data_IF_642388027991
#
_entry.id   IF_642388027991
#
_cell.length_a   1.000
_cell.length_b   1.000
_cell.length_c   1.000
_cell.angle_alpha   90.00
_cell.angle_beta   90.00
_cell.angle_gamma   90.00
#
_symmetry.space_group_name_H-M   'P 1'
#
loop_
_entity.id
_entity.type
_entity.pdbx_description
1 polymer ?
#
# COMPACT_ATOMS: atom_id res chain seq x y z
N UNK A 1 -81.68 -32.31 -16.43
CA UNK A 1 -80.35 -33.23 -16.95
C UNK A 1 -79.00 -32.96 -16.25
N UNK A 2 -78.21 -33.14 -15.16
CA UNK A 2 -76.81 -33.57 -14.64
C UNK A 2 -75.94 -31.90 -14.06
N UNK A 3 -76.21 -31.29 -13.04
CA UNK A 3 -74.83 -31.54 -12.07
C UNK A 3 -73.88 -30.67 -12.21
N UNK A 4 -73.95 -29.78 -10.77
CA UNK A 4 -73.01 -29.77 -10.01
C UNK A 4 -71.64 -29.97 -9.84
N UNK A 5 -71.27 -29.04 -9.50
CA UNK A 5 -69.67 -28.72 -8.64
C UNK A 5 -68.82 -28.10 -8.99
N UNK A 6 -68.28 -27.46 -8.51
CA UNK A 6 -66.71 -26.89 -7.69
C UNK A 6 -66.44 -25.57 -8.21
N UNK A 7 -66.42 -24.61 -7.73
CA UNK A 7 -65.60 -23.57 -7.31
C UNK A 7 -64.13 -23.74 -6.79
N UNK A 8 -63.00 -23.54 -7.39
CA UNK A 8 -61.51 -23.34 -7.18
C UNK A 8 -61.21 -22.10 -7.93
N UNK A 9 -60.97 -21.22 -7.06
CA UNK A 9 -59.94 -20.10 -7.17
C UNK A 9 -58.49 -19.91 -7.32
N UNK A 10 -58.77 -19.41 -8.61
CA UNK A 10 -57.09 -19.72 -9.38
C UNK A 10 -56.41 -18.12 -8.87
N UNK A 11 -56.04 -18.08 -7.62
CA UNK A 11 -54.96 -16.88 -7.15
C UNK A 11 -53.80 -17.00 -7.64
N UNK A 12 -54.06 -16.13 -9.45
CA UNK A 12 -52.40 -16.21 -9.82
C UNK A 12 -51.47 -15.08 -8.89
N UNK A 13 -51.21 -15.46 -7.76
CA UNK A 13 -49.86 -14.66 -7.24
C UNK A 13 -48.95 -15.48 -7.35
N UNK A 14 -48.03 -14.88 -8.49
CA UNK A 14 -47.04 -15.06 -9.27
C UNK A 14 -46.13 -14.77 -8.10
N UNK A 15 -44.99 -15.46 -7.41
CA UNK A 15 -44.56 -15.13 -6.42
C UNK A 15 -43.21 -15.24 -7.36
N UNK A 16 -42.54 -13.85 -7.39
CA UNK A 16 -41.35 -13.41 -7.68
C UNK A 16 -40.72 -14.28 -6.82
N UNK A 17 -40.01 -15.21 -7.29
CA UNK A 17 -38.53 -15.49 -7.20
C UNK A 17 -37.55 -14.60 -6.25
N UNK A 18 -37.43 -14.10 -5.66
CA UNK A 18 -36.15 -13.68 -4.90
C UNK A 18 -35.87 -14.53 -4.67
N UNK A 19 -34.90 -14.94 -5.86
CA UNK A 19 -33.46 -15.56 -5.43
C UNK A 19 -32.65 -14.17 -4.54
N UNK A 20 -32.37 -14.11 -3.44
CA UNK A 20 -31.20 -14.23 -3.23
C UNK A 20 -30.17 -14.56 -3.54
N UNK A 21 -29.44 -13.82 -4.46
CA UNK A 21 -28.31 -14.59 -4.69
C UNK A 21 -27.14 -14.46 -3.79
N UNK A 22 -27.05 -15.21 -2.29
CA UNK A 22 -25.93 -15.29 -1.23
C UNK A 22 -24.87 -15.08 -2.47
N UNK A 23 -24.38 -14.02 -2.54
CA UNK A 23 -23.34 -14.65 -3.54
C UNK A 23 -22.12 -15.30 -2.33
N UNK A 24 -21.33 -16.34 -3.05
CA UNK A 24 -20.41 -17.43 -2.43
C UNK A 24 -19.59 -16.52 -1.88
N UNK A 25 -19.29 -15.55 -1.10
CA UNK A 25 -17.90 -15.43 -0.95
C UNK A 25 -17.16 -16.04 -0.04
N UNK A 26 -16.26 -16.33 -0.97
CA UNK A 26 -15.21 -17.16 -0.82
C UNK A 26 -14.86 -17.15 0.59
N UNK A 27 -14.32 -18.14 1.17
CA UNK A 27 -13.96 -18.53 2.09
C UNK A 27 -12.49 -17.05 2.18
N UNK A 28 -11.97 -16.97 1.65
CA UNK A 28 -10.55 -16.49 1.90
C UNK A 28 -11.32 -14.69 1.64
N UNK A 29 -12.83 -14.41 1.18
CA UNK A 29 -12.91 -13.14 0.88
C UNK A 29 -13.44 -12.89 2.65
N UNK A 30 -14.20 -13.62 3.13
CA UNK A 30 -14.11 -13.29 4.85
C UNK A 30 -12.81 -13.33 5.91
N UNK A 31 -11.89 -13.90 5.13
CA UNK A 31 -10.11 -13.76 6.26
C UNK A 31 -10.04 -12.23 5.96
N UNK A 32 -10.30 -11.28 4.66
CA UNK A 32 -10.20 -10.05 4.84
C UNK A 32 -11.10 -9.12 5.02
N UNK A 33 -11.74 -9.87 5.21
CA UNK A 33 -13.40 -9.02 5.95
C UNK A 33 -14.05 -8.11 4.58
N UNK A 34 -13.89 -8.53 3.44
CA UNK A 34 -14.34 -7.74 2.34
C UNK A 34 -15.77 -7.37 1.88
N UNK A 35 -16.37 -6.07 2.45
CA UNK A 35 -17.40 -5.82 2.02
C UNK A 35 -17.99 -5.36 0.90
N UNK A 36 -16.89 -4.83 0.04
CA UNK A 36 -16.98 -4.44 -1.42
C UNK A 36 -15.69 -4.31 -2.55
N UNK A 37 -16.22 -4.97 -3.46
CA UNK A 37 -14.95 -5.40 -4.40
C UNK A 37 -15.46 -4.88 -5.87
N UNK A 38 -15.05 -3.79 -6.63
CA UNK A 38 -14.84 -3.36 -7.80
C UNK A 38 -14.36 -2.73 -8.28
N UNK A 39 -14.22 -2.47 -9.90
CA UNK A 39 -13.27 -1.54 -10.20
C UNK A 39 -13.10 -0.36 -9.92
N UNK A 40 -14.14 0.15 -9.06
CA UNK A 40 -14.12 1.86 -8.30
C UNK A 40 -14.50 1.81 -6.98
N UNK A 41 -14.10 0.50 -6.17
CA UNK A 41 -14.43 0.86 -4.56
C UNK A 41 -13.96 -0.71 -4.56
N UNK A 42 -12.92 -0.90 -3.00
CA UNK A 42 -12.51 -1.44 -2.41
C UNK A 42 -12.63 -1.85 -1.12
N UNK A 43 -13.48 -2.12 -0.36
CA UNK A 43 -13.56 -1.91 0.81
C UNK A 43 -13.78 -2.81 1.47
N UNK A 44 -13.70 -3.56 3.32
CA UNK A 44 -13.48 -3.92 4.27
C UNK A 44 -12.97 -3.66 5.49
N UNK A 45 -13.39 -5.05 6.76
CA UNK A 45 -13.24 -4.80 8.10
C UNK A 45 -12.68 -6.05 8.49
N UNK A 46 -11.50 -6.28 8.78
CA UNK A 46 -11.08 -7.54 9.63
C UNK A 46 -10.25 -6.75 11.03
N UNK A 47 -10.01 -7.83 11.60
CA UNK A 47 -8.86 -7.94 12.75
C UNK A 47 -7.61 -8.60 12.75
N UNK A 48 -6.67 -8.23 12.73
CA UNK A 48 -5.45 -8.54 12.42
C UNK A 48 -4.69 -8.00 13.54
N UNK A 49 -4.05 -9.13 14.48
CA UNK A 49 -3.04 -8.96 15.93
C UNK A 49 -3.82 -8.16 16.56
N UNK A 50 -5.08 -8.78 17.12
CA UNK A 50 -5.72 -7.84 18.10
C UNK A 50 -6.57 -6.22 18.06
N UNK A 51 -5.88 -5.82 16.58
CA UNK A 51 -6.29 -5.10 16.17
C UNK A 51 -7.50 -4.71 15.45
N UNK A 52 -8.32 -3.73 15.25
CA UNK A 52 -9.32 -3.52 14.55
C UNK A 52 -9.25 -2.58 13.29
N UNK A 53 -9.37 -3.07 11.60
CA UNK A 53 -8.82 -2.13 10.77
C UNK A 53 -9.86 -2.33 10.06
N UNK A 54 -10.04 -1.18 9.15
CA UNK A 54 -11.23 -0.84 8.00
C UNK A 54 -10.43 0.04 6.99
N UNK A 55 -10.41 -0.78 6.11
CA UNK A 55 -10.07 0.27 4.82
C UNK A 55 -11.51 0.54 3.79
N UNK A 56 -11.01 1.64 3.32
CA UNK A 56 -11.57 1.75 1.94
C UNK A 56 -11.06 2.91 1.17
N UNK A 57 -11.42 2.12 -0.43
CA UNK A 57 -10.61 2.83 -1.63
C UNK A 57 -11.55 3.01 -2.79
N UNK A 58 -11.52 4.06 -3.10
CA UNK A 58 -12.78 4.47 -4.03
C UNK A 58 -12.04 5.50 -5.05
N UNK A 59 -12.67 5.15 -6.39
CA UNK A 59 -12.16 5.98 -7.20
C UNK A 59 -12.89 7.18 -7.65
N UNK A 60 -12.64 8.47 -8.02
CA UNK A 60 -13.20 9.82 -7.93
C UNK A 60 -13.02 10.07 -9.67
N UNK A 61 -12.01 9.68 -10.44
CA UNK A 61 -11.73 9.30 -11.98
C UNK A 61 -11.00 7.94 -12.01
N UNK A 62 -10.79 7.97 -13.52
CA UNK A 62 -9.60 6.87 -13.85
C UNK A 62 -8.10 6.84 -13.03
N UNK A 63 -7.76 7.90 -13.33
CA UNK A 63 -6.64 7.95 -12.45
C UNK A 63 -6.61 8.80 -10.91
N UNK A 64 -7.40 8.53 -10.29
CA UNK A 64 -7.64 9.73 -9.09
C UNK A 64 -8.59 8.83 -8.30
N UNK A 65 -7.75 8.44 -7.31
CA UNK A 65 -8.23 7.38 -5.55
C UNK A 65 -8.33 8.41 -4.66
N UNK A 66 -9.12 8.03 -3.63
CA UNK A 66 -9.33 8.36 -2.20
C UNK A 66 -9.38 7.16 -1.45
N UNK A 67 -8.36 6.98 -0.26
CA UNK A 67 -8.14 5.68 0.83
C UNK A 67 -8.35 6.36 1.64
N UNK A 68 -9.13 5.70 2.89
CA UNK A 68 -9.47 5.72 4.13
C UNK A 68 -8.96 4.55 4.82
N UNK A 69 -7.88 4.74 5.95
CA UNK A 69 -7.44 3.38 6.37
C UNK A 69 -7.49 4.06 8.18
N UNK A 70 -8.51 2.70 8.73
CA UNK A 70 -8.46 2.90 10.34
C UNK A 70 -7.81 2.13 10.73
N UNK A 71 -7.35 2.27 11.62
CA UNK A 71 -6.63 0.88 13.19
C UNK A 71 -6.64 1.74 14.38
N UNK A 72 -7.39 0.99 15.23
CA UNK A 72 -8.17 1.04 16.61
C UNK A 72 -8.43 2.68 16.73
N UNK A 73 -9.30 3.08 15.94
CA UNK A 73 -10.38 4.37 15.26
C UNK A 73 -9.17 5.75 15.55
N UNK A 74 -7.64 5.43 15.18
CA UNK A 74 -6.50 6.16 14.19
C UNK A 74 -6.84 6.32 12.64
N UNK A 75 -7.16 7.09 12.56
CA UNK A 75 -7.69 7.64 11.26
C UNK A 75 -6.43 7.74 10.31
N UNK A 76 -6.24 7.42 8.95
CA UNK A 76 -5.50 8.30 7.91
C UNK A 76 -6.12 8.23 6.67
N UNK A 77 -6.69 9.44 5.90
CA UNK A 77 -6.57 9.70 4.72
C UNK A 77 -6.27 10.13 3.58
N UNK A 78 -5.82 9.41 2.38
CA UNK A 78 -4.91 9.42 1.87
C UNK A 78 -5.79 9.91 0.10
N UNK A 79 -5.27 11.00 -0.90
CA UNK A 79 -5.75 10.96 -1.80
C UNK A 79 -4.95 11.01 -3.24
N UNK A 80 -4.80 10.45 -4.11
CA UNK A 80 -3.67 9.69 -4.53
C UNK A 80 -4.09 9.88 -6.07
N UNK A 81 -3.30 10.87 -7.02
CA UNK A 81 -3.11 11.27 -8.21
C UNK A 81 -2.34 10.40 -9.40
N UNK A 82 -2.42 9.39 -10.16
CA UNK A 82 -1.53 8.90 -10.88
C UNK A 82 -1.17 9.60 -12.31
N UNK A 83 -2.13 10.82 -12.25
CA UNK A 83 -1.77 11.59 -13.97
C UNK A 83 -0.80 12.23 -13.55
N UNK A 84 -0.69 12.98 -12.24
CA UNK A 84 0.34 14.19 -11.82
C UNK A 84 1.33 13.36 -10.46
N UNK A 85 1.09 12.12 -10.57
CA UNK A 85 2.08 11.47 -9.08
C UNK A 85 1.80 11.84 -8.42
N UNK A 86 1.10 12.79 -7.48
CA UNK A 86 1.11 13.13 -6.08
C UNK A 86 -0.02 12.71 -5.02
N UNK A 87 0.63 12.64 -3.78
CA UNK A 87 -0.58 12.12 -2.60
C UNK A 87 -0.51 13.21 -1.55
N UNK A 88 -1.52 13.64 -1.60
CA UNK A 88 -2.31 14.29 -0.19
C UNK A 88 -2.72 13.27 0.82
N UNK A 89 -1.80 13.10 1.79
CA UNK A 89 -1.58 12.28 3.22
C UNK A 89 -2.40 13.26 4.21
N UNK A 90 -3.59 13.02 4.88
CA UNK A 90 -3.82 13.43 6.20
C UNK A 90 -4.46 12.20 6.98
N UNK A 91 -3.34 12.36 8.32
CA UNK A 91 -3.57 11.26 9.14
C UNK A 91 -3.73 12.01 11.07
N UNK A 92 -4.12 13.10 10.81
CA UNK A 92 -4.70 13.55 11.77
C UNK A 92 -3.72 14.15 13.12
N UNK A 93 -2.48 13.95 12.49
CA UNK A 93 -1.18 13.92 13.89
C UNK A 93 -1.41 12.88 14.14
N UNK A 94 -1.87 11.54 14.00
CA UNK A 94 -1.74 10.53 14.59
C UNK A 94 -0.15 9.73 14.54
N UNK A 95 -0.26 9.15 15.84
CA UNK A 95 0.93 8.26 15.76
C UNK A 95 0.86 6.82 15.91
N UNK A 96 1.37 5.82 14.96
CA UNK A 96 1.14 4.27 14.95
C UNK A 96 1.90 3.71 16.06
N UNK A 97 1.84 3.18 16.82
CA UNK A 97 2.78 2.18 17.28
C UNK A 97 3.17 0.67 16.69
N UNK A 98 4.10 0.09 17.10
CA UNK A 98 4.96 -1.19 16.18
C UNK A 98 4.23 -2.29 16.44
N UNK A 99 2.78 -2.39 17.03
CA UNK A 99 2.03 -3.69 17.07
C UNK A 99 1.04 -3.15 15.90
N UNK A 100 0.43 -2.12 15.34
CA UNK A 100 -0.98 -1.56 14.66
C UNK A 100 0.13 -1.61 13.50
N UNK A 101 1.33 -1.10 13.17
CA UNK A 101 1.96 -0.84 11.88
C UNK A 101 2.78 -2.81 11.57
N UNK A 102 2.74 -3.63 12.55
CA UNK A 102 2.67 -4.79 12.30
C UNK A 102 1.65 -5.25 11.41
N UNK A 103 0.09 -4.89 12.45
CA UNK A 103 -1.04 -5.13 12.06
C UNK A 103 -1.43 -4.76 10.48
N UNK A 104 -1.25 -3.34 10.20
CA UNK A 104 -1.32 -2.91 8.59
C UNK A 104 -0.14 -3.29 7.84
N UNK A 105 0.96 -3.97 8.16
CA UNK A 105 1.93 -4.85 7.16
C UNK A 105 1.50 -6.60 7.18
N UNK A 106 0.43 -6.92 8.26
CA UNK A 106 -0.20 -7.96 7.88
C UNK A 106 -1.74 -8.28 7.29
N UNK A 107 -2.58 -6.89 7.51
CA UNK A 107 -3.46 -7.16 6.74
C UNK A 107 -3.33 -7.14 5.16
N UNK A 108 -2.24 -5.97 4.70
CA UNK A 108 -1.42 -6.11 3.10
C UNK A 108 -1.38 -7.24 2.88
N UNK A 109 -0.49 -8.52 3.57
CA UNK A 109 -0.58 -9.39 3.19
C UNK A 109 -1.47 -10.44 2.76
N UNK A 110 -2.45 -10.51 4.05
CA UNK A 110 -3.48 -10.98 3.59
C UNK A 110 -4.48 -10.53 2.41
N UNK A 111 -4.73 -8.99 2.25
CA UNK A 111 -5.50 -8.58 0.95
C UNK A 111 -4.62 -9.54 0.04
N UNK A 112 -3.86 -9.59 -0.34
CA UNK A 112 -2.85 -9.54 -1.70
C UNK A 112 -2.78 -11.26 -1.83
N UNK A 113 -2.82 -12.00 -1.02
CA UNK A 113 -2.79 -13.51 -0.84
C UNK A 113 -4.31 -14.14 -1.36
N UNK A 114 -5.20 -12.97 -0.86
CA UNK A 114 -6.62 -13.33 -1.55
C UNK A 114 -6.52 -12.89 -2.92
N UNK A 115 -6.30 -11.33 -3.54
CA UNK A 115 -5.97 -11.38 -4.96
C UNK A 115 -5.61 -12.54 -5.67
N UNK A 116 -4.37 -12.76 -5.22
CA UNK A 116 -3.24 -13.82 -5.75
C UNK A 116 -3.98 -14.98 -6.36
N UNK A 117 -4.70 -15.49 -5.52
CA UNK A 117 -5.43 -17.01 -5.36
C UNK A 117 -6.85 -16.75 -5.83
N UNK A 118 -7.56 -15.60 -5.94
CA UNK A 118 -9.11 -15.09 -6.67
C UNK A 118 -8.78 -15.01 -8.30
N UNK A 119 -7.97 -13.68 -8.11
CA UNK A 119 -8.13 -13.26 -9.27
C UNK A 119 -6.63 -13.50 -10.61
N UNK A 120 -5.61 -14.61 -10.17
CA UNK A 120 -4.74 -14.69 -10.60
C UNK A 120 -3.31 -13.58 -10.47
N UNK A 121 -3.49 -13.14 -9.69
CA UNK A 121 -2.80 -11.55 -9.39
C UNK A 121 -3.14 -10.51 -10.31
N UNK A 122 -4.17 -10.25 -11.33
CA UNK A 122 -4.95 -9.52 -11.96
C UNK A 122 -5.36 -8.60 -10.84
N UNK A 123 -4.83 -7.07 -10.46
CA UNK A 123 -4.53 -5.99 -9.61
C UNK A 123 -5.27 -4.78 -10.11
N UNK A 124 -6.85 -3.75 -9.68
CA UNK A 124 -7.13 -3.04 -9.76
C UNK A 124 -6.44 -1.94 -9.21
N UNK A 125 -6.56 -0.78 -9.66
CA UNK A 125 -5.71 0.40 -8.91
C UNK A 125 -6.40 0.99 -7.91
N UNK A 126 -7.83 0.20 -7.47
CA UNK A 126 -8.08 0.28 -5.87
C UNK A 126 -7.29 -0.40 -5.19
N UNK A 127 -7.14 -1.38 -5.67
CA UNK A 127 -6.43 -2.51 -4.43
C UNK A 127 -5.10 -2.13 -4.54
N UNK A 128 -4.48 -1.80 -5.55
CA UNK A 128 -2.85 -1.36 -5.46
C UNK A 128 -2.69 0.06 -5.10
N UNK A 129 -3.49 0.42 -5.12
CA UNK A 129 -3.42 1.81 -3.95
C UNK A 129 -3.85 1.62 -2.88
N UNK A 130 -4.76 0.29 -1.86
CA UNK A 130 -4.77 0.19 -0.67
C UNK A 130 -3.45 -0.38 -0.66
N UNK A 131 -2.79 -1.50 -1.55
CA UNK A 131 -1.25 -2.16 -1.19
C UNK A 131 -0.55 -1.32 -0.90
N UNK A 132 0.02 -0.54 -1.68
CA UNK A 132 0.88 0.22 -1.77
C UNK A 132 1.08 1.09 -0.80
N UNK A 133 0.16 1.58 -0.75
CA UNK A 133 0.00 2.90 0.96
C UNK A 133 0.07 2.12 2.06
N UNK A 134 -0.83 0.68 2.06
CA UNK A 134 -0.47 0.50 3.52
C UNK A 134 0.60 -0.37 3.68
N UNK A 135 1.62 -0.39 2.90
CA UNK A 135 3.05 -0.82 3.35
C UNK A 135 3.74 -0.08 3.39
N UNK A 136 4.27 1.61 2.63
CA UNK A 136 4.16 2.71 2.94
C UNK A 136 4.12 2.52 4.37
N UNK A 137 2.54 2.94 4.75
CA UNK A 137 2.39 3.69 6.08
C UNK A 137 2.74 2.46 6.94
N UNK A 138 2.34 1.22 6.73
CA UNK A 138 3.33 0.05 7.93
C UNK A 138 4.71 0.05 8.41
N UNK A 139 5.38 0.58 6.88
CA UNK A 139 6.84 0.65 7.43
C UNK A 139 7.57 1.66 7.60
N UNK A 140 6.57 2.87 8.40
CA UNK A 140 6.56 4.46 8.97
C UNK A 140 7.52 4.15 9.72
N UNK A 141 8.05 4.86 10.28
CA UNK A 141 9.32 5.19 11.67
C UNK A 141 8.28 5.39 12.62
N UNK A 142 9.09 4.52 13.66
CA UNK A 142 8.62 4.51 15.05
C UNK A 142 8.25 5.67 15.37
N UNK A 143 7.28 6.87 16.42
CA UNK A 143 6.31 8.07 16.95
C UNK A 143 6.82 8.73 15.33
N UNK A 144 6.78 7.87 14.41
CA UNK A 144 5.66 9.08 13.11
C UNK A 144 4.76 9.22 13.30
N UNK A 145 4.95 10.84 13.17
CA UNK A 145 3.41 11.83 13.53
C UNK A 145 2.55 11.81 11.66
N UNK A 146 1.71 11.24 11.44
CA UNK A 146 1.22 11.07 10.30
C UNK A 146 0.32 12.80 10.24
N UNK A 147 1.37 13.74 10.12
CA UNK A 147 0.81 15.10 10.19
C UNK A 147 -0.31 15.03 8.33
N UNK A 148 -0.62 16.26 8.27
CA UNK A 148 -1.26 16.76 6.87
C UNK A 148 -0.07 17.34 6.06
N UNK A 149 0.10 16.42 4.74
CA UNK A 149 1.40 17.02 3.39
C UNK A 149 0.67 16.18 2.65
N UNK A 150 1.49 17.24 1.17
CA UNK A 150 1.74 16.94 0.30
C UNK A 150 3.02 16.25 -0.47
N UNK A 151 2.92 15.55 -1.05
CA UNK A 151 4.13 14.99 -1.59
C UNK A 151 3.82 14.72 -3.24
N UNK A 152 4.70 15.36 -3.65
CA UNK A 152 4.66 15.77 -5.47
C UNK A 152 5.52 14.49 -5.72
N UNK A 153 5.70 13.95 -6.55
CA UNK A 153 6.94 13.57 -7.51
C UNK A 153 7.64 14.52 -8.24
N UNK A 154 8.97 14.22 -7.31
CA UNK A 154 10.33 15.61 -7.97
C UNK A 154 10.25 15.38 -9.42
N UNK A 155 10.15 16.72 -10.32
CA UNK A 155 10.95 16.47 -11.83
C UNK A 155 12.37 17.27 -11.38
N UNK A 156 13.06 15.97 -11.19
CA UNK A 156 14.33 16.22 -10.95
C UNK A 156 15.43 17.53 -11.00
N UNK A 157 15.67 17.47 -9.51
CA UNK A 157 15.61 19.12 -8.83
C UNK A 157 17.25 18.58 -8.31
N UNK A 158 17.74 19.27 -9.23
CA UNK A 158 19.54 19.50 -8.10
C UNK A 158 19.95 20.35 -7.32
N UNK A 159 19.21 20.14 -6.26
CA UNK A 159 19.65 20.73 -5.05
C UNK A 159 20.50 19.99 -3.90
N UNK A 160 21.77 19.95 -3.99
CA UNK A 160 22.61 19.67 -2.91
C UNK A 160 22.53 18.51 -1.55
N UNK A 161 21.26 19.50 -1.01
CA UNK A 161 20.54 18.57 0.73
C UNK A 161 20.07 17.40 0.58
N UNK A 162 19.10 17.04 -0.74
CA UNK A 162 19.41 15.91 -1.02
C UNK A 162 19.31 15.55 -2.75
N UNK A 163 19.48 14.19 -2.90
CA UNK A 163 19.89 13.90 -4.63
C UNK A 163 18.73 13.34 -4.02
N UNK A 164 17.23 13.84 -4.61
CA UNK A 164 15.92 13.36 -4.85
C UNK A 164 15.76 13.03 -6.42
N UNK A 165 16.59 12.08 -7.43
CA UNK A 165 16.13 11.85 -8.57
C UNK A 165 14.51 11.74 -9.26
N UNK A 166 13.84 11.51 -8.42
CA UNK A 166 12.73 11.46 -8.68
C UNK A 166 12.20 10.17 -8.77
N UNK A 167 11.34 9.31 -9.72
CA UNK A 167 10.97 7.81 -9.59
C UNK A 167 11.80 7.46 -11.00
N UNK A 168 13.42 6.88 -10.43
CA UNK A 168 14.60 6.50 -11.18
C UNK A 168 14.53 4.80 -11.09
N UNK A 169 14.48 3.82 -11.85
CA UNK A 169 14.50 2.58 -11.75
C UNK A 169 15.92 2.33 -11.72
N UNK A 170 16.29 1.03 -10.88
CA UNK A 170 17.48 0.47 -10.57
C UNK A 170 16.76 -0.75 -10.51
N UNK A 171 18.12 -1.58 -11.41
CA UNK A 171 18.12 -3.68 -11.94
C UNK A 171 19.10 -4.10 -10.37
N UNK A 172 18.21 -4.97 -10.19
CA UNK A 172 18.72 -5.98 -9.14
C UNK A 172 19.78 -6.50 -9.82
N UNK A 173 20.52 -6.79 -9.24
CA UNK A 173 22.22 -7.31 -9.79
C UNK A 173 23.02 -6.02 -10.02
N UNK A 174 22.86 -5.13 -10.46
CA UNK A 174 23.36 -4.12 -10.90
C UNK A 174 24.41 -3.60 -9.31
N UNK A 175 25.04 -2.87 -10.07
CA UNK A 175 25.80 -1.70 -9.04
C UNK A 175 25.44 -0.09 -9.47
N UNK A 176 24.87 0.82 -8.01
CA UNK A 176 24.35 1.81 -8.42
C UNK A 176 24.80 2.53 -6.91
N UNK A 177 25.43 4.12 -6.82
CA UNK A 177 25.62 4.70 -5.80
C UNK A 177 24.63 4.60 -5.22
N UNK A 178 24.34 4.43 -4.10
CA UNK A 178 23.70 4.94 -2.97
C UNK A 178 23.92 6.41 -2.79
N UNK A 179 23.18 7.46 -2.70
CA UNK A 179 23.23 9.28 -2.72
C UNK A 179 22.60 9.96 -1.41
N UNK A 180 23.22 9.91 0.03
CA UNK A 180 22.00 10.14 1.02
C UNK A 180 23.20 11.13 1.55
N UNK A 181 22.36 11.86 2.81
CA UNK A 181 23.01 12.65 3.77
C UNK A 181 22.70 12.06 5.37
N UNK A 182 23.28 12.20 6.19
CA UNK A 182 23.49 12.27 7.67
C UNK A 182 24.03 12.78 8.56
N UNK A 183 24.06 13.15 9.64
CA UNK A 183 24.24 14.10 10.81
C UNK A 183 25.69 13.81 10.42
N UNK A 184 26.64 13.43 9.73
CA UNK A 184 27.93 12.94 8.90
C UNK A 184 28.29 14.23 7.97
N UNK A 185 27.33 14.27 7.20
CA UNK A 185 27.59 15.17 5.89
C UNK A 185 27.12 13.98 4.69
N UNK A 186 27.19 14.51 3.46
CA UNK A 186 26.71 13.83 2.35
C UNK A 186 27.67 12.52 2.11
N UNK A 187 27.27 11.30 1.84
CA UNK A 187 27.75 10.27 1.46
C UNK A 187 27.18 9.52 0.10
N UNK A 188 28.20 9.08 -0.63
CA UNK A 188 27.84 8.13 -1.84
C UNK A 188 28.51 7.10 -1.92
N UNK A 189 27.97 5.69 -1.74
CA UNK A 189 28.03 4.35 -1.90
C UNK A 189 27.82 3.63 -2.71
N UNK A 190 28.45 3.22 -3.05
CA UNK A 190 28.84 1.88 -4.22
C UNK A 190 27.85 0.36 -3.48
N UNK A 191 26.62 0.55 -3.92
CA UNK A 191 25.99 -0.50 -3.38
C UNK A 191 25.42 -1.49 -4.24
N UNK A 192 25.55 -2.96 -4.18
CA UNK A 192 24.81 -4.15 -5.12
C UNK A 192 23.21 -3.78 -5.05
N UNK A 193 22.34 -3.98 -6.13
CA UNK A 193 20.76 -3.79 -6.00
C UNK A 193 20.34 -4.62 -5.44
N UNK A 194 19.46 -5.08 -3.98
CA UNK A 194 19.11 -6.43 -4.10
C UNK A 194 20.03 -7.28 -2.92
N UNK A 195 21.22 -6.42 -2.14
CA UNK A 195 21.79 -6.66 -1.95
C UNK A 195 21.16 -7.54 0.03
N UNK A 196 21.64 -8.06 0.75
CA UNK A 196 21.38 -8.34 2.27
C UNK A 196 22.81 -8.17 3.47
N UNK A 197 22.96 -6.65 3.29
CA UNK A 197 24.20 -6.55 4.29
C UNK A 197 23.86 -7.06 5.87
N UNK A 198 22.54 -7.19 6.11
CA UNK A 198 22.41 -7.44 7.48
C UNK A 198 21.38 -8.70 7.83
N UNK A 199 21.33 -9.21 9.19
CA UNK A 199 20.47 -10.38 9.78
C UNK A 199 18.97 -9.51 9.91
N UNK A 200 18.66 -9.83 8.72
CA UNK A 200 16.94 -8.88 8.71
C UNK A 200 16.94 -7.98 7.68
N UNK A 201 17.76 -7.11 7.28
CA UNK A 201 17.44 -6.32 6.94
C UNK A 201 18.54 -6.27 5.28
N UNK A 202 17.76 -6.16 4.62
CA UNK A 202 17.94 -6.24 3.16
C UNK A 202 17.51 -5.84 1.87
N UNK A 203 18.21 -6.13 0.62
CA UNK A 203 16.94 -5.96 -0.35
C UNK A 203 17.25 -4.94 -1.05
N UNK A 204 18.53 -4.25 -0.92
CA UNK A 204 18.88 -2.84 -1.31
C UNK A 204 18.55 -2.03 -2.36
N UNK A 205 17.52 -0.83 -2.29
CA UNK A 205 17.15 -0.28 -3.41
C UNK A 205 15.68 -0.94 -3.91
N UNK A 206 15.17 -1.75 -2.92
CA UNK A 206 13.37 -2.36 -3.44
C UNK A 206 12.49 -1.11 -2.34
N UNK A 207 11.66 -0.91 -2.79
CA UNK A 207 10.46 0.02 -2.42
C UNK A 207 9.74 -1.30 -2.00
N UNK A 208 10.18 -1.38 -0.53
CA UNK A 208 8.71 -2.18 0.43
C UNK A 208 10.16 -2.91 1.52
N UNK A 209 9.19 -4.56 1.66
CA UNK A 209 10.12 -4.79 2.90
C UNK A 209 10.99 -6.28 2.39
N UNK A 210 12.40 -6.30 2.48
CA UNK A 210 12.85 -8.10 2.40
C UNK A 210 12.85 -8.51 1.09
N UNK A 211 13.37 -9.38 1.00
CA UNK A 211 13.72 -10.31 -0.56
C UNK A 211 12.43 -11.27 -0.93
N UNK A 212 11.80 -11.09 0.56
CA UNK A 212 10.94 -12.69 0.68
C UNK A 212 9.97 -12.34 1.01
N UNK A 213 9.19 -11.44 0.18
CA UNK A 213 7.96 -11.73 -0.29
C UNK A 213 6.75 -11.07 -1.62
N UNK A 214 6.42 -11.49 -2.73
CA UNK A 214 6.01 -11.18 -3.60
C UNK A 214 4.42 -10.63 -4.13
N UNK A 215 4.27 -10.58 -2.47
CA UNK A 215 2.45 -10.14 -2.65
C UNK A 215 2.02 -8.62 -3.21
N UNK A 216 2.94 -7.94 -2.68
CA UNK A 216 2.95 -6.59 -3.55
C UNK A 216 3.92 -6.29 -4.79
N UNK A 217 3.45 -5.55 -6.12
CA UNK A 217 4.15 -5.36 -6.80
C UNK A 217 5.34 -4.32 -6.58
N UNK A 218 5.99 -4.42 -6.34
CA UNK A 218 7.46 -4.01 -5.67
C UNK A 218 8.58 -3.07 -7.03
N UNK A 219 9.01 -1.87 -6.70
CA UNK A 219 10.09 -1.65 -7.50
C UNK A 219 11.68 -1.33 -7.04
N UNK A 220 12.63 -1.75 -7.97
CA UNK A 220 13.57 -1.17 -7.40
C UNK A 220 13.79 0.18 -8.11
N UNK A 221 13.98 1.08 -7.16
CA UNK A 221 14.20 2.91 -7.37
C UNK A 221 15.54 3.23 -6.83
N UNK A 222 15.87 4.31 -6.87
CA UNK A 222 16.68 4.99 -6.63
C UNK A 222 16.42 5.73 -5.48
N UNK A 223 15.63 6.14 -4.93
CA UNK A 223 15.33 7.25 -3.39
C UNK A 223 15.23 5.79 -2.41
N UNK A 224 14.72 4.66 -2.91
CA UNK A 224 14.75 3.43 -2.03
C UNK A 224 16.00 2.82 -1.89
N UNK A 225 17.10 2.96 -2.67
CA UNK A 225 18.54 2.64 -2.13
C UNK A 225 18.92 3.73 -1.62
N UNK A 226 19.07 5.34 -1.99
CA UNK A 226 19.72 6.04 -0.83
C UNK A 226 18.97 5.78 0.90
N UNK A 227 17.37 5.71 0.76
CA UNK A 227 17.13 5.20 2.37
C UNK A 227 17.67 3.95 2.42
N UNK A 228 17.36 2.94 1.91
CA UNK A 228 18.09 1.84 2.30
C UNK A 228 19.57 1.70 3.23
N UNK A 229 20.49 2.54 2.15
CA UNK A 229 21.85 2.47 2.19
C UNK A 229 21.90 3.75 3.33
N UNK A 230 21.40 4.49 3.71
CA UNK A 230 21.28 5.08 4.79
C UNK A 230 20.92 4.71 6.10
N UNK A 231 19.38 4.01 6.29
CA UNK A 231 19.65 3.01 7.09
C UNK A 231 20.46 2.19 7.21
N UNK A 232 20.92 1.55 6.40
CA UNK A 232 21.98 0.47 7.01
C UNK A 232 23.27 0.91 7.87
N UNK A 233 23.89 2.21 7.38
CA UNK A 233 25.22 2.71 7.74
C UNK A 233 24.65 3.20 9.04
N UNK A 234 23.67 3.85 9.53
CA UNK A 234 23.29 4.78 10.82
C UNK A 234 22.70 3.48 11.53
N UNK A 235 22.24 2.64 10.79
CA UNK A 235 21.03 1.76 11.95
C UNK A 235 19.41 2.17 12.26
N UNK A 236 19.42 2.96 11.17
CA UNK A 236 18.29 3.74 11.49
C UNK A 236 16.81 2.98 12.04
N UNK A 237 16.61 3.21 12.40
CA UNK A 237 14.91 3.06 13.43
C UNK A 237 13.60 3.68 13.10
N UNK A 238 14.12 4.83 12.92
CA UNK A 238 13.09 6.36 12.81
C UNK A 238 12.57 6.78 11.71
N UNK A 239 13.24 5.89 10.45
CA UNK A 239 12.74 6.33 9.14
C UNK A 239 12.95 7.83 8.86
N UNK A 240 11.74 8.01 8.01
CA UNK A 240 10.76 9.51 8.25
C UNK A 240 11.42 10.84 9.49
N UNK A 241 11.53 10.10 10.87
CA UNK A 241 11.61 11.01 11.64
C UNK A 241 12.91 10.61 11.71
N UNK A 242 13.79 9.86 11.26
CA UNK A 242 15.14 9.63 12.08
C UNK A 242 16.25 10.69 11.52
N UNK A 243 17.14 11.16 12.82
CA UNK A 243 17.70 12.45 12.29
C UNK A 243 19.09 12.42 11.18
N UNK A 244 19.10 10.82 10.70
CA UNK A 244 20.01 11.01 9.61
C UNK A 244 19.25 10.12 8.36
N UNK A 245 18.08 9.82 8.45
CA UNK A 245 17.92 8.83 7.12
C UNK A 245 16.25 9.17 6.97
N UNK A 246 15.45 10.19 7.63
CA UNK A 246 13.98 10.56 7.47
C UNK A 246 14.01 11.47 6.21
N UNK A 247 14.69 11.71 5.86
CA UNK A 247 14.66 12.65 4.64
C UNK A 247 14.58 11.87 3.63
N UNK A 248 15.44 10.66 3.55
CA UNK A 248 15.33 9.82 1.95
C UNK A 248 14.32 8.97 2.45
N UNK A 249 13.41 8.79 3.22
CA UNK A 249 12.39 7.80 3.78
C UNK A 249 11.24 8.73 2.71
N UNK A 250 11.22 9.98 3.24
CA UNK A 250 9.76 10.73 3.09
C UNK A 250 10.14 10.95 1.33
N UNK A 251 11.32 11.11 0.58
CA UNK A 251 11.76 11.22 -0.48
C UNK A 251 11.16 9.62 -1.27
N UNK A 252 11.31 8.43 -0.61
CA UNK A 252 11.12 7.16 -1.02
C UNK A 252 9.87 7.22 -1.53
N UNK A 253 9.02 7.84 -0.88
CA UNK A 253 7.46 7.60 -0.73
C UNK A 253 6.42 7.70 -2.54
N UNK A 254 7.18 8.47 -2.58
CA UNK A 254 6.30 8.53 -4.35
C UNK A 254 6.78 7.24 -4.98
N UNK A 255 8.34 6.58 -5.12
CA UNK A 255 8.79 5.85 -5.22
C UNK A 255 7.87 4.32 -4.80
N UNK A 256 7.35 4.32 -3.50
CA UNK A 256 6.57 3.15 -3.06
C UNK A 256 5.39 3.27 -3.48
N UNK A 257 4.67 4.31 -4.39
CA UNK A 257 3.47 4.13 -4.68
C UNK A 257 3.75 3.90 -6.28
N UNK A 258 4.11 5.20 -7.14
CA UNK A 258 4.39 4.61 -8.34
C UNK A 258 5.35 3.94 -9.32
N UNK A 259 6.37 3.62 -8.48
CA UNK A 259 7.32 3.40 -8.95
C UNK A 259 7.35 2.12 -10.45
N UNK A 260 6.16 1.50 -9.69
CA UNK A 260 5.76 -0.08 -10.79
C UNK A 260 5.10 0.28 -11.90
N UNK A 261 4.28 1.54 -11.15
CA UNK A 261 3.26 2.05 -11.93
C UNK A 261 4.05 3.04 -13.59
N UNK A 262 5.24 3.68 -12.93
CA UNK A 262 6.44 3.99 -14.00
C UNK A 262 7.50 2.79 -14.56
N UNK A 263 6.93 1.64 -14.70
CA UNK A 263 7.64 0.08 -15.07
C UNK A 263 9.12 0.13 -14.57
N UNK A 264 9.12 0.64 -13.26
CA UNK A 264 10.20 0.34 -12.40
C UNK A 264 9.71 -1.54 -11.92
N UNK A 265 10.74 -2.65 -12.63
CA UNK A 265 10.60 -3.82 -11.31
C UNK A 265 11.13 -4.27 -10.21
N UNK A 266 10.60 -4.82 -9.55
CA UNK A 266 10.84 -5.68 -7.58
C UNK A 266 10.99 -7.36 -8.02
#
# INVERSE_FOLDING_TARGET
MKNYFKAIAILLFSIVFLQCTDENISTKASEIGLELQNENNFTGKLIVNNHNISYVVNSSSELNFNMSLEIDKKLIDASINYENESIDINGHNIVLSENEKRALLKTGQLISEYILSTKDGDISMTEYTLLSMTEYLGKSPNNYIYSKRKILSSGNTNTLKSRNEGITCIRKNTYVNAEYDDSRGNHSDRVRVGSKPRNNYGCMGRCGGDCGRWWIPSAWTKDCMDHDQCSNINNASGGGSDRNCGDEFNEAADDYVFGVIRGCRG
#
